data_IF_575000809088
#
_entry.id   IF_575000809088
#
_cell.length_a   1.000
_cell.length_b   1.000
_cell.length_c   1.000
_cell.angle_alpha   90.00
_cell.angle_beta   90.00
_cell.angle_gamma   90.00
#
_symmetry.space_group_name_H-M   'P 1'
#
loop_
_entity.id
_entity.type
_entity.pdbx_description
1 polymer ?
#
# COMPACT_ATOMS: atom_id res chain seq x y z
N UNK A 1 26.96 72.81 -31.49
CA UNK A 1 26.10 71.59 -32.12
C UNK A 1 24.94 72.27 -31.71
N UNK A 2 23.67 71.94 -32.51
CA UNK A 2 21.89 71.84 -32.57
C UNK A 2 21.39 72.19 -31.14
N UNK A 3 20.79 72.87 -31.15
CA UNK A 3 19.33 72.96 -31.24
C UNK A 3 18.26 72.02 -30.52
N UNK A 4 17.08 72.08 -29.74
CA UNK A 4 16.25 72.88 -29.21
C UNK A 4 15.33 71.81 -28.89
N UNK A 5 14.36 72.67 -27.98
CA UNK A 5 13.04 72.39 -27.95
C UNK A 5 12.28 71.01 -27.05
N UNK A 6 11.69 70.93 -26.10
CA UNK A 6 10.40 70.92 -25.77
C UNK A 6 9.43 69.76 -26.20
N UNK A 7 8.65 69.07 -25.23
CA UNK A 7 7.33 69.00 -25.52
C UNK A 7 6.78 67.74 -24.37
N UNK A 8 5.62 68.59 -23.24
CA UNK A 8 4.62 67.81 -22.72
C UNK A 8 3.87 66.53 -23.47
N UNK A 9 3.18 66.01 -22.66
CA UNK A 9 2.47 65.20 -23.01
C UNK A 9 1.75 64.65 -22.03
N UNK A 10 0.51 65.16 -21.45
CA UNK A 10 -0.72 64.57 -20.64
C UNK A 10 -1.29 63.43 -21.37
N UNK A 11 -1.58 62.36 -21.38
CA UNK A 11 -2.22 60.97 -21.98
C UNK A 11 -3.40 60.91 -20.47
N UNK A 12 -4.31 60.92 -21.37
CA UNK A 12 -6.15 61.11 -20.53
C UNK A 12 -6.57 59.36 -20.26
N UNK A 13 -6.86 58.98 -19.28
CA UNK A 13 -7.27 57.97 -19.05
C UNK A 13 -8.18 56.39 -20.23
N UNK A 14 -8.53 55.32 -19.97
CA UNK A 14 -9.38 54.56 -20.07
C UNK A 14 -10.02 53.68 -19.40
N UNK A 15 -11.38 54.46 -18.61
CA UNK A 15 -11.77 53.54 -17.65
C UNK A 15 -12.55 52.38 -18.79
N UNK A 16 -12.40 51.07 -18.52
CA UNK A 16 -12.92 50.01 -18.92
C UNK A 16 -13.96 49.51 -18.27
N UNK A 17 -15.55 49.82 -18.58
CA UNK A 17 -16.87 49.62 -17.63
C UNK A 17 -17.09 48.16 -18.48
N UNK A 18 -17.31 47.09 -18.19
CA UNK A 18 -17.68 46.08 -18.91
C UNK A 18 -18.73 45.31 -17.93
N UNK A 19 -20.04 45.71 -18.83
CA UNK A 19 -21.16 45.11 -17.80
C UNK A 19 -21.87 43.69 -18.39
N UNK A 20 -22.64 43.13 -17.78
CA UNK A 20 -23.77 42.16 -17.89
C UNK A 20 -23.29 40.58 -18.30
N UNK A 21 -23.34 39.82 -17.82
CA UNK A 21 -25.09 39.24 -16.86
C UNK A 21 -24.98 37.84 -16.46
N UNK A 22 -26.14 37.63 -15.96
CA UNK A 22 -26.03 36.62 -14.45
C UNK A 22 -26.22 35.05 -15.15
N UNK A 23 -25.53 33.69 -14.46
CA UNK A 23 -26.16 32.75 -15.15
C UNK A 23 -26.16 31.96 -13.56
N UNK A 24 -26.88 31.51 -13.13
CA UNK A 24 -27.64 30.50 -12.43
C UNK A 24 -27.73 29.26 -13.41
N UNK A 25 -26.92 28.04 -12.65
CA UNK A 25 -27.45 26.91 -12.64
C UNK A 25 -26.50 26.10 -11.97
N UNK A 26 -27.00 25.59 -10.25
CA UNK A 26 -26.81 24.65 -9.77
C UNK A 26 -27.57 23.11 -10.39
N UNK A 27 -26.78 22.30 -11.16
CA UNK A 27 -27.22 20.99 -11.27
C UNK A 27 -27.10 20.48 -10.29
N UNK A 28 -28.36 20.21 -9.64
CA UNK A 28 -29.10 19.17 -8.93
C UNK A 28 -29.01 18.25 -9.45
N UNK A 29 -27.78 17.05 -8.47
CA UNK A 29 -27.81 15.50 -9.38
C UNK A 29 -29.31 14.54 -8.66
N UNK A 30 -29.92 13.90 -9.46
CA UNK A 30 -31.39 13.37 -9.33
C UNK A 30 -30.69 11.73 -7.80
N UNK A 31 -31.04 12.34 -6.81
CA UNK A 31 -31.13 11.04 -6.03
C UNK A 31 -31.70 9.91 -6.95
N UNK A 32 -31.26 8.79 -7.14
CA UNK A 32 -31.75 7.50 -7.29
C UNK A 32 -32.62 6.94 -6.51
N UNK A 33 -33.80 6.37 -6.03
CA UNK A 33 -34.70 5.90 -5.23
C UNK A 33 -34.18 3.69 -5.58
N UNK A 34 -33.54 3.38 -4.56
CA UNK A 34 -33.83 1.86 -4.72
C UNK A 34 -34.60 1.56 -3.21
N UNK A 35 -36.22 1.07 -3.81
CA UNK A 35 -36.83 0.54 -2.87
C UNK A 35 -36.64 -0.72 -2.89
N UNK A 36 -36.33 -1.18 -1.85
CA UNK A 36 -36.47 -2.71 -0.94
C UNK A 36 -35.57 -3.00 0.14
N UNK A 37 -36.48 -2.92 1.34
CA UNK A 37 -35.39 -3.52 2.48
C UNK A 37 -36.86 -3.90 3.02
N UNK A 38 -37.25 -5.37 2.84
CA UNK A 38 -37.75 -6.23 3.93
C UNK A 38 -37.33 -5.98 5.29
N UNK A 39 -37.53 -5.44 6.26
CA UNK A 39 -37.75 -5.11 7.20
C UNK A 39 -38.45 -6.13 8.52
N UNK A 40 -38.14 -7.25 9.17
CA UNK A 40 -38.34 -8.38 9.98
C UNK A 40 -37.61 -7.80 11.29
N UNK A 41 -38.72 -7.46 12.02
CA UNK A 41 -38.21 -6.27 13.31
C UNK A 41 -37.97 -7.35 14.37
N UNK A 42 -37.16 -7.34 15.35
CA UNK A 42 -37.37 -7.24 16.85
C UNK A 42 -36.16 -6.25 17.33
N UNK A 43 -36.88 -4.96 17.61
CA UNK A 43 -36.95 -4.37 18.93
C UNK A 43 -35.35 -3.82 19.64
N UNK A 44 -35.03 -2.77 19.23
CA UNK A 44 -34.42 -1.82 20.44
C UNK A 44 -34.69 -0.71 19.55
N UNK A 45 -35.08 0.29 20.40
CA UNK A 45 -35.09 1.90 19.84
C UNK A 45 -33.35 2.29 20.13
N UNK A 46 -33.09 3.27 19.07
CA UNK A 46 -32.10 4.29 19.41
C UNK A 46 -31.85 4.91 18.68
N UNK A 47 -32.39 6.41 19.71
CA UNK A 47 -32.93 7.93 19.06
C UNK A 47 -31.05 8.41 19.62
N UNK A 48 -30.63 8.46 17.83
CA UNK A 48 -29.42 9.35 17.69
C UNK A 48 -29.65 9.50 16.26
N UNK A 49 -28.95 11.33 15.95
CA UNK A 49 -29.41 11.85 14.47
C UNK A 49 -28.29 11.15 14.16
N UNK A 50 -28.38 10.36 12.69
CA UNK A 50 -27.34 9.74 11.95
C UNK A 50 -26.71 10.78 10.93
N UNK A 51 -25.67 11.44 11.29
CA UNK A 51 -24.56 11.34 10.43
C UNK A 51 -24.12 10.62 9.11
N UNK A 52 -24.72 10.52 7.68
CA UNK A 52 -23.77 9.58 6.97
C UNK A 52 -22.49 10.01 7.26
N UNK A 53 -21.71 8.87 7.41
CA UNK A 53 -19.94 8.94 7.32
C UNK A 53 -20.63 7.87 6.25
N UNK A 54 -19.61 8.39 5.18
CA UNK A 54 -19.53 7.60 4.04
C UNK A 54 -17.90 6.87 3.83
N UNK A 55 -17.74 5.39 3.88
CA UNK A 55 -16.95 4.26 3.89
C UNK A 55 -16.85 3.62 5.23
N UNK A 56 -17.48 1.89 4.64
CA UNK A 56 -16.71 1.37 5.75
C UNK A 56 -15.33 1.32 5.23
N UNK A 57 -14.86 1.49 6.62
CA UNK A 57 -13.09 1.23 6.59
C UNK A 57 -12.89 -0.27 6.53
N UNK A 58 -11.79 -0.67 5.36
CA UNK A 58 -11.57 -1.92 4.80
C UNK A 58 -10.84 -2.56 6.24
N UNK A 59 -11.07 -4.15 6.53
CA UNK A 59 -10.22 -4.96 6.92
C UNK A 59 -8.83 -5.20 6.19
N UNK A 60 -7.78 -5.29 7.67
CA UNK A 60 -6.60 -5.50 7.23
C UNK A 60 -6.06 -6.57 6.13
N UNK A 61 -6.91 -7.61 6.19
CA UNK A 61 -7.17 -8.64 5.21
C UNK A 61 -6.93 -8.26 3.85
N UNK A 62 -8.69 -7.54 3.83
CA UNK A 62 -9.06 -6.80 2.29
C UNK A 62 -7.98 -5.63 2.03
N UNK A 63 -7.38 -5.08 2.66
CA UNK A 63 -6.37 -3.94 1.94
C UNK A 63 -4.61 -4.88 1.72
N UNK A 64 -4.54 -6.07 2.79
CA UNK A 64 -3.36 -6.40 2.03
C UNK A 64 -3.77 -7.24 0.75
N UNK A 65 -4.63 -7.86 0.90
CA UNK A 65 -5.28 -8.29 -0.61
C UNK A 65 -5.37 -7.34 -1.99
N UNK A 66 -5.97 -6.67 -1.75
CA UNK A 66 -6.13 -5.41 -2.76
C UNK A 66 -4.66 -4.63 -2.74
N UNK A 67 -3.83 -4.57 -2.26
CA UNK A 67 -2.17 -4.69 -2.24
C UNK A 67 -1.54 -5.65 -3.52
N UNK A 68 -1.71 -6.87 -2.84
CA UNK A 68 -1.12 -7.85 -3.72
C UNK A 68 -1.82 -8.16 -4.74
N UNK A 69 -2.96 -7.12 -5.51
CA UNK A 69 -3.60 -7.21 -6.39
C UNK A 69 -3.29 -6.05 -7.15
N UNK A 70 -3.05 -5.03 -6.71
CA UNK A 70 -2.07 -3.82 -7.77
C UNK A 70 -1.01 -4.17 -7.81
N UNK A 71 -0.40 -4.94 -7.15
CA UNK A 71 1.12 -5.29 -7.27
C UNK A 71 1.30 -6.62 -8.25
N UNK A 72 0.28 -7.16 -8.79
CA UNK A 72 0.15 -8.06 -10.09
C UNK A 72 -0.23 -6.94 -10.83
N UNK A 73 -0.93 -6.42 -10.70
CA UNK A 73 -1.66 -5.33 -12.27
C UNK A 73 -0.54 -4.54 -12.60
N UNK A 74 0.74 -4.18 -11.98
CA UNK A 74 1.38 -3.13 -12.47
C UNK A 74 2.88 -3.73 -13.18
N UNK A 75 3.57 -3.27 -13.98
CA UNK A 75 4.85 -3.22 -14.22
C UNK A 75 5.63 -2.16 -13.41
N UNK A 76 7.00 -2.03 -12.84
CA UNK A 76 8.14 -1.02 -12.64
C UNK A 76 7.66 -0.02 -13.37
N UNK A 77 7.53 1.08 -12.81
CA UNK A 77 7.96 2.40 -14.02
C UNK A 77 6.75 2.82 -14.75
N UNK A 78 5.67 1.72 -14.50
CA UNK A 78 4.05 2.10 -15.03
C UNK A 78 3.34 3.16 -13.73
N UNK A 79 2.67 4.04 -13.98
CA UNK A 79 1.76 5.07 -13.36
C UNK A 79 0.43 4.32 -13.08
N UNK A 80 -0.24 4.32 -11.83
CA UNK A 80 -1.38 3.70 -10.84
C UNK A 80 -2.17 4.49 -11.78
N UNK A 81 -3.56 3.67 -12.04
CA UNK A 81 -5.01 4.40 -12.13
C UNK A 81 -5.28 5.48 -10.59
N UNK A 82 -6.03 6.48 -11.18
CA UNK A 82 -6.29 7.34 -9.58
C UNK A 82 -6.64 6.56 -8.53
N UNK A 83 -7.64 5.67 -8.87
CA UNK A 83 -8.89 4.66 -7.53
C UNK A 83 -7.44 4.01 -7.39
N UNK A 84 -5.75 3.26 -7.93
CA UNK A 84 -5.26 2.61 -6.92
C UNK A 84 -4.27 3.42 -6.49
N UNK A 85 -3.95 4.29 -6.98
CA UNK A 85 -2.60 5.43 -6.53
C UNK A 85 -3.43 6.10 -5.26
N UNK A 86 -4.93 6.70 -5.37
CA UNK A 86 -5.46 7.30 -4.11
C UNK A 86 -5.56 6.02 -3.05
N UNK A 87 -6.16 4.51 -3.43
CA UNK A 87 -5.79 3.67 -2.55
C UNK A 87 -4.34 3.16 -1.52
N UNK A 88 -3.23 3.35 -2.67
CA UNK A 88 -1.80 3.36 -2.06
C UNK A 88 -2.12 4.65 -1.15
N UNK A 89 -2.22 5.88 -1.44
CA UNK A 89 -1.92 7.02 -0.83
C UNK A 89 -2.83 7.04 0.43
N UNK A 90 -3.85 6.79 0.74
CA UNK A 90 -4.99 6.23 1.78
C UNK A 90 -3.93 5.18 3.20
N UNK A 91 -3.81 3.71 2.64
CA UNK A 91 -3.65 2.59 3.71
C UNK A 91 -2.27 2.89 3.51
N UNK A 92 -1.67 3.34 3.06
CA UNK A 92 0.23 3.02 2.91
C UNK A 92 0.65 4.50 4.38
N UNK A 93 0.04 4.98 5.18
CA UNK A 93 0.13 6.02 6.05
C UNK A 93 -0.40 5.15 7.36
N UNK A 94 -1.26 4.01 7.71
CA UNK A 94 -1.59 3.77 8.39
C UNK A 94 -0.97 2.95 9.46
N UNK A 95 -0.63 3.35 11.12
CA UNK A 95 0.07 2.19 11.57
C UNK A 95 -0.52 1.03 11.56
N UNK A 96 0.02 0.03 11.55
CA UNK A 96 -0.31 -1.71 11.85
C UNK A 96 -0.81 -2.10 10.27
N UNK A 97 -1.18 -1.64 9.15
CA UNK A 97 -1.32 -2.21 8.09
C UNK A 97 -0.17 -1.30 6.83
N UNK A 98 0.10 -2.18 6.19
CA UNK A 98 0.75 -2.07 5.01
C UNK A 98 1.88 -1.11 4.76
N UNK A 99 2.41 -0.33 3.56
CA UNK A 99 3.39 0.15 3.46
C UNK A 99 3.96 1.28 4.67
N UNK A 100 5.22 0.90 4.63
CA UNK A 100 6.06 1.99 5.99
C UNK A 100 6.41 3.45 4.85
N UNK A 101 5.96 4.39 5.03
CA UNK A 101 6.72 6.06 5.01
C UNK A 101 8.06 5.98 5.23
N UNK A 102 8.86 7.28 4.73
CA UNK A 102 10.09 7.46 4.79
C UNK A 102 10.62 7.32 6.39
N UNK A 103 11.59 6.51 6.79
CA UNK A 103 12.38 5.78 8.30
C UNK A 103 12.76 4.73 8.54
N UNK A 104 13.29 4.61 9.34
CA UNK A 104 13.76 2.84 9.19
C UNK A 104 12.50 2.44 10.73
N UNK A 105 12.14 1.45 10.01
CA UNK A 105 10.62 0.52 10.68
C UNK A 105 11.59 -1.05 10.33
N UNK A 106 10.85 -1.89 11.70
CA UNK A 106 11.24 -2.98 11.86
C UNK A 106 9.79 -3.30 12.90
N UNK A 107 9.25 -4.85 12.17
CA UNK A 107 8.39 -5.14 12.94
C UNK A 107 8.63 -6.56 13.10
N UNK A 108 8.01 -6.84 14.47
CA UNK A 108 7.51 -8.50 14.32
C UNK A 108 6.60 -9.30 13.60
N UNK A 109 7.11 -10.48 12.99
CA UNK A 109 6.36 -11.17 12.15
C UNK A 109 5.68 -12.86 12.84
N UNK A 110 4.58 -13.28 12.54
CA UNK A 110 4.32 -14.08 13.12
C UNK A 110 3.29 -15.00 12.42
N UNK A 111 3.61 -16.13 12.56
CA UNK A 111 2.62 -16.88 11.36
C UNK A 111 2.48 -18.74 11.95
N UNK A 112 1.42 -19.17 11.56
CA UNK A 112 1.46 -20.61 11.58
C UNK A 112 1.33 -21.34 10.78
N UNK A 113 1.52 -22.57 9.93
CA UNK A 113 0.98 -23.70 8.54
C UNK A 113 0.47 -24.80 9.18
N UNK A 114 0.20 -25.52 8.63
CA UNK A 114 -0.37 -27.16 8.45
C UNK A 114 -0.24 -27.89 7.17
N UNK A 115 0.12 -28.95 7.31
CA UNK A 115 0.00 -29.57 5.71
C UNK A 115 0.64 -30.88 6.01
N UNK A 116 0.26 -31.82 4.75
CA UNK A 116 1.05 -33.27 5.18
C UNK A 116 1.24 -34.26 6.51
N UNK A 117 0.37 -33.32 7.29
CA UNK A 117 0.27 -34.14 9.11
C UNK A 117 1.95 -33.42 9.91
N UNK A 118 2.18 -32.55 8.94
CA UNK A 118 3.28 -31.49 9.82
C UNK A 118 2.61 -29.95 9.78
N UNK A 119 3.16 -29.43 11.10
CA UNK A 119 2.77 -28.00 11.77
C UNK A 119 4.19 -27.46 11.58
N UNK A 120 4.44 -26.17 11.51
CA UNK A 120 5.08 -25.17 12.03
C UNK A 120 4.65 -23.87 11.88
N UNK A 121 5.73 -23.20 12.20
CA UNK A 121 5.68 -21.84 12.72
C UNK A 121 6.56 -21.12 12.12
N UNK A 122 6.76 -20.03 11.81
CA UNK A 122 7.43 -18.47 11.40
C UNK A 122 7.01 -17.32 12.01
N UNK A 123 8.35 -17.21 12.97
CA UNK A 123 9.02 -15.85 14.37
C UNK A 123 9.94 -14.97 13.58
N UNK A 124 9.59 -13.87 13.59
CA UNK A 124 11.02 -12.93 13.65
C UNK A 124 10.49 -11.63 13.48
N UNK A 125 11.46 -10.84 12.18
CA UNK A 125 11.18 -9.62 12.43
C UNK A 125 11.27 -9.13 11.27
N UNK A 126 10.62 -8.46 10.07
CA UNK A 126 10.93 -7.57 9.11
C UNK A 126 11.68 -6.36 9.15
N UNK A 127 12.32 -6.00 8.24
CA UNK A 127 12.39 -4.31 8.44
C UNK A 127 12.60 -3.84 6.90
N UNK A 128 12.07 -2.61 7.14
CA UNK A 128 12.60 -1.68 5.95
C UNK A 128 12.87 -0.22 6.01
N UNK A 129 13.92 0.57 5.54
CA UNK A 129 14.65 2.26 5.62
C UNK A 129 14.40 2.45 4.20
N UNK A 130 13.67 3.07 4.39
CA UNK A 130 13.44 4.37 3.27
C UNK A 130 14.14 5.85 3.50
N UNK A 131 15.18 5.97 2.48
CA UNK A 131 15.67 6.95 2.85
C UNK A 131 15.79 8.16 1.60
N UNK A 132 16.35 8.97 1.17
CA UNK A 132 15.77 10.15 0.44
C UNK A 132 16.24 9.22 -1.22
N UNK A 133 16.95 8.78 -1.17
CA UNK A 133 17.58 7.87 -2.35
C UNK A 133 17.46 6.35 -2.52
N UNK A 134 18.58 6.40 -0.44
CA UNK A 134 19.16 4.82 -0.76
C UNK A 134 18.01 4.56 -0.06
N UNK A 135 17.76 3.10 0.04
CA UNK A 135 17.03 2.29 0.58
C UNK A 135 17.56 1.09 0.90
N UNK A 136 16.57 0.46 2.24
CA UNK A 136 17.22 -1.36 2.01
C UNK A 136 16.14 -1.50 2.95
N UNK A 137 16.04 -3.09 2.69
CA UNK A 137 14.69 -3.87 3.03
C UNK A 137 15.49 -5.89 3.28
N UNK A 138 14.58 -6.17 4.60
CA UNK A 138 14.83 -7.36 4.68
C UNK A 138 14.48 -7.72 5.86
N UNK A 139 14.94 -9.01 6.20
CA UNK A 139 14.12 -9.40 7.27
C UNK A 139 15.27 -10.70 8.36
N UNK A 140 14.59 -11.01 9.53
CA UNK A 140 15.46 -12.12 10.34
C UNK A 140 13.77 -12.77 11.04
N UNK A 141 14.28 -14.13 10.36
CA UNK A 141 12.87 -14.99 10.54
C UNK A 141 13.55 -16.62 10.86
N UNK A 142 12.98 -17.33 11.67
CA UNK A 142 12.82 -18.66 11.40
C UNK A 142 11.23 -19.64 11.32
N UNK A 143 11.69 -20.26 10.51
CA UNK A 143 10.82 -21.02 10.20
C UNK A 143 10.92 -22.64 10.52
N UNK A 144 10.04 -23.28 11.47
CA UNK A 144 10.44 -24.07 12.21
C UNK A 144 8.88 -25.55 12.11
N UNK A 145 9.13 -26.63 12.07
CA UNK A 145 8.42 -27.61 12.54
C UNK A 145 8.05 -27.74 14.41
N UNK A 146 6.76 -27.47 14.28
CA UNK A 146 6.48 -27.76 15.72
C UNK A 146 6.39 -29.31 15.69
N UNK A 147 5.47 -29.52 15.06
CA UNK A 147 4.97 -31.80 14.92
C UNK A 147 5.28 -31.88 13.11
N UNK A 148 5.71 -33.03 13.27
CA UNK A 148 5.58 -33.78 12.19
C UNK A 148 7.00 -33.54 10.90
N UNK A 149 7.96 -32.79 11.68
CA UNK A 149 9.59 -32.74 10.75
C UNK A 149 10.55 -33.60 10.31
N UNK A 150 9.98 -34.86 10.39
CA UNK A 150 10.69 -35.63 9.55
C UNK A 150 10.10 -36.35 8.44
N UNK A 151 9.05 -35.36 8.13
CA UNK A 151 8.34 -35.75 6.98
C UNK A 151 8.65 -34.42 5.67
N UNK A 152 9.41 -33.17 6.68
CA UNK A 152 10.15 -31.99 5.87
C UNK A 152 11.42 -32.34 4.87
N UNK A 153 10.95 -32.30 3.19
CA UNK A 153 12.02 -32.39 2.43
C UNK A 153 12.82 -31.19 2.39
N UNK A 154 11.95 -29.71 2.79
CA UNK A 154 12.33 -28.28 2.16
C UNK A 154 11.86 -27.47 3.04
N UNK A 155 12.37 -26.27 3.91
CA UNK A 155 11.96 -25.00 4.03
C UNK A 155 12.36 -23.86 3.12
N UNK A 156 11.69 -23.38 2.44
CA UNK A 156 12.16 -21.86 1.74
C UNK A 156 11.28 -20.56 2.37
N UNK A 157 12.14 -20.07 2.97
CA UNK A 157 11.91 -18.58 3.51
C UNK A 157 11.86 -17.48 1.99
N UNK A 158 11.45 -16.93 2.18
CA UNK A 158 10.73 -15.47 1.69
C UNK A 158 11.06 -13.92 2.25
N UNK A 159 11.77 -13.10 1.77
CA UNK A 159 11.48 -11.68 1.81
C UNK A 159 11.30 -10.82 0.77
N UNK A 160 9.63 -9.93 0.38
CA UNK A 160 9.09 -9.43 -0.72
C UNK A 160 9.31 -7.90 -0.39
N UNK A 161 9.79 -6.97 -1.08
CA UNK A 161 9.18 -5.84 -1.06
C UNK A 161 8.41 -5.31 -2.14
N UNK A 162 7.59 -4.65 -2.14
CA UNK A 162 7.15 -3.49 -3.15
C UNK A 162 7.13 -2.20 -3.13
N UNK A 163 7.90 -1.38 -3.87
CA UNK A 163 8.19 0.51 -3.60
C UNK A 163 7.19 1.29 -4.69
N UNK A 164 6.55 1.93 -3.86
CA UNK A 164 5.74 3.01 -4.83
C UNK A 164 6.71 4.59 -4.61
N UNK A 165 6.83 5.00 -5.42
CA UNK A 165 7.12 6.26 -5.84
C UNK A 165 6.24 7.04 -7.06
N UNK A 166 7.31 8.31 -7.21
CA UNK A 166 6.65 9.33 -8.11
C UNK A 166 7.47 8.36 -9.44
N UNK A 167 6.06 8.84 -10.63
CA UNK A 167 5.86 8.11 -11.80
C UNK A 167 5.69 9.10 -12.71
N UNK A 168 6.59 9.32 -14.09
CA UNK A 168 5.15 9.93 -15.09
C UNK A 168 5.48 11.49 -14.69
N UNK A 169 4.65 12.17 -15.02
CA UNK A 169 4.54 13.58 -15.25
C UNK A 169 3.76 14.39 -13.57
N UNK A 170 3.94 13.59 -12.41
CA UNK A 170 2.82 13.42 -11.30
C UNK A 170 2.42 12.33 -10.57
N UNK A 171 2.06 11.06 -11.17
CA UNK A 171 2.06 10.27 -11.12
C UNK A 171 2.54 9.59 -9.96
N UNK A 172 1.52 8.09 -9.29
CA UNK A 172 2.61 7.40 -8.56
C UNK A 172 2.74 5.84 -9.14
N UNK A 173 3.46 5.18 -8.95
CA UNK A 173 4.07 3.99 -9.78
C UNK A 173 4.60 2.79 -8.63
N UNK A 174 4.98 1.96 -9.09
CA UNK A 174 6.18 0.86 -8.78
C UNK A 174 7.56 1.30 -8.92
N UNK A 175 8.29 1.45 -8.24
CA UNK A 175 9.69 1.90 -8.51
C UNK A 175 10.54 0.80 -8.43
N UNK A 176 10.29 0.01 -7.55
CA UNK A 176 11.51 -1.61 -7.01
C UNK A 176 10.65 -2.38 -6.25
N UNK A 177 11.24 -3.83 -7.25
CA UNK A 177 10.29 -4.94 -6.33
C UNK A 177 11.48 -6.15 -6.46
N UNK A 178 11.53 -6.16 -5.31
CA UNK A 178 12.36 -7.66 -5.31
C UNK A 178 11.95 -8.59 -4.19
N UNK A 179 12.60 -9.90 -4.64
CA UNK A 179 12.21 -11.08 -3.73
C UNK A 179 13.46 -11.37 -3.21
N UNK A 180 13.85 -11.89 -2.03
CA UNK A 180 15.34 -12.55 -1.40
C UNK A 180 14.50 -13.62 -0.72
N UNK A 181 15.12 -15.22 -1.04
CA UNK A 181 15.07 -16.08 0.07
C UNK A 181 16.58 -17.23 0.02
N UNK A 182 15.78 -18.05 0.88
CA UNK A 182 16.58 -18.89 0.96
C UNK A 182 16.42 -20.49 1.24
N UNK A 183 16.92 -21.66 1.19
CA UNK A 183 16.09 -22.69 1.18
C UNK A 183 16.92 -23.62 2.22
N UNK A 184 16.23 -24.57 3.50
CA UNK A 184 16.83 -25.67 3.85
C UNK A 184 16.58 -26.70 4.05
N UNK A 185 17.28 -28.14 3.29
CA UNK A 185 16.67 -29.37 3.54
C UNK A 185 16.76 -29.22 4.86
N UNK A 186 15.85 -29.13 5.71
CA UNK A 186 15.70 -29.28 7.15
C UNK A 186 14.33 -28.76 8.16
N UNK A 187 13.91 -29.48 8.99
CA UNK A 187 12.62 -29.24 9.81
C UNK A 187 12.71 -27.63 10.51
N UNK A 188 13.86 -26.46 10.07
CA UNK A 188 14.11 -25.66 10.48
C UNK A 188 14.89 -24.47 9.55
N UNK A 189 14.14 -23.51 9.30
CA UNK A 189 15.26 -22.92 8.77
C UNK A 189 15.27 -21.71 8.95
N UNK A 190 16.68 -20.57 9.40
CA UNK A 190 16.52 -19.41 9.75
C UNK A 190 16.65 -18.56 8.56
N UNK A 191 16.31 -17.33 8.03
CA UNK A 191 16.43 -16.43 7.21
C UNK A 191 17.45 -15.36 7.84
N UNK A 192 18.16 -14.74 7.50
CA UNK A 192 18.78 -13.44 8.14
C UNK A 192 19.43 -12.61 6.46
N UNK A 193 18.67 -11.82 6.06
CA UNK A 193 18.84 -11.45 4.89
C UNK A 193 18.25 -9.72 4.79
N UNK A 194 19.48 -8.67 3.97
CA UNK A 194 19.44 -7.85 3.78
C UNK A 194 20.07 -7.07 2.70
N UNK A 195 19.20 -6.01 2.01
CA UNK A 195 19.75 -5.87 0.53
C UNK A 195 19.17 -3.88 0.44
N UNK A 196 20.30 -3.53 0.27
CA UNK A 196 20.10 -1.93 -0.53
C UNK A 196 19.91 -1.73 -1.55
N UNK A 197 19.09 -0.72 -2.17
CA UNK A 197 18.60 -0.01 -3.20
C UNK A 197 17.98 1.14 -3.24
N UNK A 198 18.38 1.94 -4.40
CA UNK A 198 18.37 2.92 -4.59
C UNK A 198 17.12 3.71 -5.84
N UNK A 199 16.35 4.56 -5.08
CA UNK A 199 15.27 5.11 -5.76
C UNK A 199 14.18 6.02 -4.92
N UNK A 200 13.16 7.23 -5.54
CA UNK A 200 12.41 7.92 -4.90
C UNK A 200 11.53 6.99 -4.22
N UNK A 201 11.14 6.90 -3.25
CA UNK A 201 10.19 5.83 -2.33
C UNK A 201 9.69 7.15 -1.77
N UNK A 202 8.17 6.89 -1.87
CA UNK A 202 7.03 7.63 -1.01
C UNK A 202 6.39 6.43 -0.06
N UNK A 203 6.68 4.63 -0.09
CA UNK A 203 5.67 3.92 0.54
C UNK A 203 6.50 2.73 -0.24
N UNK A 204 6.64 1.74 0.68
CA UNK A 204 6.91 0.34 0.15
C UNK A 204 6.30 -1.01 1.48
N UNK A 205 6.05 -2.02 0.75
CA UNK A 205 4.84 -2.74 1.30
C UNK A 205 6.06 -3.97 1.41
N UNK A 206 6.32 -4.54 2.58
CA UNK A 206 7.27 -5.47 3.10
C UNK A 206 6.66 -7.02 3.10
N UNK A 207 6.50 -8.24 2.81
CA UNK A 207 5.98 -9.36 2.98
C UNK A 207 6.80 -10.58 2.99
N UNK A 208 6.65 -11.12 4.62
CA UNK A 208 7.32 -12.02 4.34
C UNK A 208 6.52 -13.70 4.34
N UNK A 209 6.65 -14.98 3.80
CA UNK A 209 6.61 -16.03 3.37
C UNK A 209 7.53 -16.48 3.67
N UNK A 210 7.05 -18.11 4.26
CA UNK A 210 7.58 -19.69 3.67
C UNK A 210 6.88 -20.56 3.38
N UNK A 211 7.68 -21.58 2.95
CA UNK A 211 6.58 -22.52 1.99
C UNK A 211 7.77 -23.57 2.64
N UNK A 212 6.84 -24.07 3.29
CA UNK A 212 7.01 -26.35 3.93
C UNK A 212 6.76 -26.80 2.70
N UNK A 213 7.87 -27.77 2.22
CA UNK A 213 7.90 -29.21 1.37
C UNK A 213 7.44 -30.43 1.76
N UNK A 214 7.23 -31.11 1.65
CA UNK A 214 7.15 -32.78 1.59
C UNK A 214 6.50 -33.78 0.61
N UNK A 215 6.83 -34.84 1.24
CA UNK A 215 6.71 -35.80 -0.63
C UNK A 215 5.15 -35.55 -1.43
N UNK A 216 3.83 -35.01 -0.32
CA UNK A 216 2.50 -35.03 -0.51
C UNK A 216 2.13 -33.58 -1.09
N UNK A 217 3.30 -32.83 -1.03
CA UNK A 217 2.89 -31.19 -1.37
C UNK A 217 3.76 -30.42 -0.67
N UNK A 218 3.19 -29.07 -0.64
CA UNK A 218 3.73 -28.08 0.03
C UNK A 218 2.15 -26.99 0.82
N UNK A 219 2.63 -26.36 1.89
CA UNK A 219 2.42 -25.42 1.98
C UNK A 219 2.68 -24.05 2.56
N UNK A 220 2.35 -23.20 2.60
CA UNK A 220 2.25 -21.78 2.92
C UNK A 220 2.08 -21.38 3.87
N UNK A 221 3.16 -20.44 4.78
CA UNK A 221 2.80 -19.69 5.77
C UNK A 221 3.00 -18.52 5.35
N UNK A 222 2.39 -17.51 5.39
CA UNK A 222 2.47 -16.19 5.11
C UNK A 222 2.52 -15.08 7.06
N UNK A 223 3.34 -15.13 7.50
CA UNK A 223 3.68 -14.08 8.84
C UNK A 223 3.01 -12.91 9.29
N UNK A 224 2.14 -12.72 9.63
CA UNK A 224 1.88 -11.24 9.83
C UNK A 224 2.57 -10.19 11.02
N UNK A 225 2.53 -9.13 10.86
CA UNK A 225 2.70 -8.25 11.75
C UNK A 225 2.55 -8.35 13.06
N UNK A 226 2.90 -8.56 14.12
CA UNK A 226 2.37 -8.52 15.35
C UNK A 226 2.04 -6.87 16.14
#
# INVERSE_FOLDING_TARGET
MKKKYFSSLIATTVVSVLTLSPFSYAEELPLKTVENIVVISNKAEVTGSLEIIDGEELTPQQIEEQFKEIDAKYKIGEEFSMEDAEFVKKYAKKPGYSPEGVGNVTRSVFGVGKGGGIRAESKGTARNNIGVINNSFGATFTTATTSGGAKVISIRNEVSITAYGAVGSGGIGKVYQKTLSNTCKKSSCTFNEYEGYSGSVAYATVYVKAVVSYSGGSFTINPRYQ
#
